data_IF_114752160000
#
_entry.id   IF_114752160000
#
_cell.length_a   1.000
_cell.length_b   1.000
_cell.length_c   1.000
_cell.angle_alpha   90.00
_cell.angle_beta   90.00
_cell.angle_gamma   90.00
#
_symmetry.space_group_name_H-M   'P 1'
#
loop_
_entity.id
_entity.type
_entity.pdbx_description
1 polymer ?
#
# COMPACT_ATOMS: atom_id res chain seq x y z
N UNK A 1 -1.58 -4.37 -3.64
CA UNK A 1 -2.70 -2.89 -2.88
C UNK A 1 -2.70 -3.38 -1.49
N UNK A 2 -2.95 -2.70 -0.35
CA UNK A 2 -2.68 -2.77 1.17
C UNK A 2 -3.85 -1.89 1.08
N UNK A 3 -4.82 -3.01 2.47
CA UNK A 3 -6.01 -2.57 2.76
C UNK A 3 -6.27 -2.66 4.12
N UNK A 4 -6.78 -2.59 5.18
CA UNK A 4 -7.45 -2.58 6.44
C UNK A 4 -8.87 -3.51 6.80
N UNK A 5 -9.26 -4.11 5.18
CA UNK A 5 -10.28 -4.90 5.54
C UNK A 5 -9.65 -6.33 6.12
N UNK A 6 -10.73 -7.21 5.96
CA UNK A 6 -10.61 -8.46 6.23
C UNK A 6 -9.91 -9.47 5.63
N UNK A 7 -8.71 -10.27 5.51
CA UNK A 7 -8.28 -10.98 4.62
C UNK A 7 -8.93 -11.86 3.78
N UNK A 8 -10.29 -12.33 3.93
CA UNK A 8 -11.28 -12.79 3.28
C UNK A 8 -12.20 -11.76 2.23
N UNK A 9 -12.43 -11.09 2.69
CA UNK A 9 -13.07 -9.33 1.81
C UNK A 9 -11.48 -8.87 0.87
N UNK A 10 -10.36 -8.93 1.54
CA UNK A 10 -9.48 -8.24 0.43
C UNK A 10 -9.52 -9.46 -0.35
N UNK A 11 -8.80 -10.60 -0.46
CA UNK A 11 -8.95 -12.06 -0.96
C UNK A 11 -10.10 -11.82 -2.70
N UNK A 12 -11.16 -11.23 -1.98
CA UNK A 12 -12.31 -11.12 -2.71
C UNK A 12 -12.46 -10.36 -3.58
N UNK A 13 -12.05 -8.76 -3.18
CA UNK A 13 -11.50 -7.53 -4.19
C UNK A 13 -10.35 -7.90 -4.69
N UNK A 14 -9.27 -8.52 -4.56
CA UNK A 14 -8.23 -8.92 -5.89
C UNK A 14 -8.75 -9.78 -6.23
N UNK A 15 -10.00 -10.67 -6.56
CA UNK A 15 -9.33 -11.54 -7.39
C UNK A 15 -11.03 -10.60 -8.57
N UNK A 16 -11.96 -10.21 -7.81
CA UNK A 16 -12.36 -9.11 -8.84
C UNK A 16 -12.14 -8.25 -9.97
N UNK A 17 -10.74 -7.75 -9.32
CA UNK A 17 -10.12 -6.68 -10.00
C UNK A 17 -8.44 -7.68 -10.72
N UNK A 18 -8.44 -8.90 -10.68
CA UNK A 18 -7.61 -9.49 -11.25
C UNK A 18 -6.30 -9.77 -10.52
N UNK A 19 -5.77 -9.14 -9.55
CA UNK A 19 -4.56 -8.97 -8.68
C UNK A 19 -3.67 -10.35 -8.63
N UNK A 20 -4.69 -11.06 -8.32
CA UNK A 20 -3.93 -12.29 -7.91
C UNK A 20 -4.69 -12.45 -6.95
N UNK A 21 -4.31 -13.75 -5.79
CA UNK A 21 -4.70 -13.87 -4.29
C UNK A 21 -4.16 -14.33 -3.71
N UNK A 22 -2.57 -14.10 -3.45
CA UNK A 22 -1.99 -14.56 -2.23
C UNK A 22 -1.67 -12.81 -1.66
N UNK A 23 -2.97 -12.92 -1.07
CA UNK A 23 -2.99 -12.05 0.20
C UNK A 23 -3.07 -12.87 1.85
N UNK A 24 -2.51 -11.93 2.41
CA UNK A 24 -1.81 -11.46 3.64
C UNK A 24 -2.21 -10.73 4.49
N UNK A 25 -2.28 -11.43 5.97
CA UNK A 25 -2.44 -10.10 6.72
C UNK A 25 -1.17 -9.64 7.56
N UNK A 26 -1.18 -8.12 7.79
CA UNK A 26 -0.08 -7.62 8.11
C UNK A 26 0.45 -8.04 9.16
N UNK A 27 0.56 -8.97 9.96
CA UNK A 27 1.41 -9.16 11.04
C UNK A 27 2.06 -10.66 10.51
N UNK A 28 2.15 -10.85 9.59
CA UNK A 28 2.95 -11.21 8.50
C UNK A 28 4.28 -10.58 8.09
N UNK A 29 4.62 -9.47 8.39
CA UNK A 29 5.14 -8.19 8.40
C UNK A 29 5.85 -8.25 9.44
N UNK A 30 5.69 -8.60 10.62
CA UNK A 30 6.22 -8.13 11.88
C UNK A 30 7.34 -9.26 12.32
N UNK A 31 8.36 -8.94 10.96
CA UNK A 31 9.94 -9.44 11.30
C UNK A 31 10.97 -8.48 10.45
N UNK A 32 11.75 -8.61 10.86
CA UNK A 32 13.08 -8.00 10.44
C UNK A 32 13.92 -9.62 9.66
N UNK A 33 14.14 -9.12 8.50
CA UNK A 33 15.05 -10.31 8.27
C UNK A 33 14.61 -10.20 6.69
N UNK A 34 15.95 -11.41 5.33
CA UNK A 34 15.91 -11.35 4.34
C UNK A 34 14.72 -11.54 4.06
N UNK A 35 14.08 -13.33 4.41
CA UNK A 35 12.96 -13.58 4.59
C UNK A 35 11.74 -12.95 4.24
N UNK A 36 11.23 -12.13 4.75
CA UNK A 36 10.39 -11.16 4.90
C UNK A 36 10.32 -10.05 3.98
N UNK A 37 11.68 -9.55 3.48
CA UNK A 37 11.55 -8.96 2.01
C UNK A 37 11.50 -9.98 0.45
N UNK A 38 11.45 -11.03 0.80
CA UNK A 38 11.41 -11.93 -0.40
C UNK A 38 9.78 -12.62 -0.57
N UNK A 39 8.99 -12.22 0.98
CA UNK A 39 7.93 -12.57 0.89
C UNK A 39 6.70 -11.25 0.44
N UNK A 40 7.37 -9.98 0.83
CA UNK A 40 6.63 -8.98 0.44
C UNK A 40 6.49 -8.94 -0.97
N UNK A 41 8.15 -9.18 -1.50
CA UNK A 41 8.11 -9.35 -3.46
C UNK A 41 7.00 -10.00 -3.68
N UNK A 42 6.56 -11.28 -2.91
CA UNK A 42 6.31 -12.21 -3.73
C UNK A 42 4.39 -12.06 -3.40
N UNK A 43 4.05 -11.45 -2.69
CA UNK A 43 2.58 -11.17 -2.06
C UNK A 43 2.66 -10.66 -2.91
N UNK A 44 0.73 -10.81 -3.22
CA UNK A 44 0.09 -9.37 -4.31
C UNK A 44 -0.56 -8.62 -3.29
N UNK A 45 -0.72 -8.87 -2.43
CA UNK A 45 -1.71 -7.56 -1.00
C UNK A 45 -1.24 -8.21 0.37
N UNK A 46 -1.46 -7.31 1.13
CA UNK A 46 -1.98 -7.03 2.41
C UNK A 46 -3.00 -6.56 2.67
N UNK A 47 -3.73 -7.34 4.03
CA UNK A 47 -4.91 -7.08 4.58
C UNK A 47 -4.55 -6.97 5.98
N UNK A 48 -5.98 -6.00 6.81
CA UNK A 48 -5.94 -5.62 8.37
C UNK A 48 -4.67 -5.05 8.24
N UNK A 49 -4.25 -3.70 7.59
CA UNK A 49 -3.15 -2.83 7.68
C UNK A 49 -3.42 -1.69 7.98
N UNK A 50 -3.36 -1.61 9.61
CA UNK A 50 -3.89 -0.60 10.73
C UNK A 50 -2.55 0.90 10.80
N UNK A 51 -3.81 1.61 10.40
CA UNK A 51 -2.45 2.80 10.05
C UNK A 51 -1.76 3.37 11.50
N UNK A 52 -2.23 2.72 12.51
CA UNK A 52 -0.95 2.93 13.71
C UNK A 52 0.40 2.10 13.69
N UNK A 53 -0.13 1.01 13.18
CA UNK A 53 1.38 0.01 13.19
C UNK A 53 2.24 0.26 11.54
N UNK A 54 3.33 1.01 11.56
CA UNK A 54 4.06 1.38 10.71
C UNK A 54 4.31 0.17 9.19
N UNK A 55 3.30 -0.62 8.72
CA UNK A 55 3.57 -1.66 7.84
C UNK A 55 3.58 -1.14 6.62
N UNK A 56 2.53 -0.09 6.40
CA UNK A 56 2.58 0.81 4.91
C UNK A 56 4.15 1.34 4.76
N UNK A 57 4.21 2.02 5.54
CA UNK A 57 5.78 2.30 5.34
C UNK A 57 7.06 1.20 5.57
N UNK A 58 6.58 -0.16 6.14
CA UNK A 58 7.73 -1.21 5.55
C UNK A 58 7.61 -2.13 5.00
N UNK A 59 6.38 -1.70 4.09
CA UNK A 59 6.47 -2.36 3.04
C UNK A 59 6.83 -1.64 2.17
N UNK A 60 6.42 -0.18 1.79
CA UNK A 60 7.62 0.74 0.70
C UNK A 60 8.50 0.43 0.55
N UNK A 61 9.21 1.06 1.76
CA UNK A 61 10.69 1.18 2.17
C UNK A 61 11.61 -0.47 1.81
N UNK A 62 10.68 -1.84 2.15
CA UNK A 62 11.19 -3.31 1.63
C UNK A 62 11.47 -3.15 0.42
N UNK A 63 10.50 -2.85 -0.81
CA UNK A 63 10.72 -2.66 -2.14
C UNK A 63 11.25 -1.64 -2.50
N UNK A 64 11.52 -0.80 -2.14
CA UNK A 64 12.24 0.51 -2.37
C UNK A 64 13.98 -0.11 -2.38
N UNK A 65 14.25 -1.06 -1.07
CA UNK A 65 15.73 -1.51 -1.18
C UNK A 65 15.95 -2.39 -1.62
N UNK A 66 15.20 -2.87 -2.82
CA UNK A 66 15.06 -4.39 -3.67
C UNK A 66 15.63 -3.49 -4.85
N UNK A 67 15.60 -1.99 -5.14
CA UNK A 67 15.13 -1.33 -5.95
C UNK A 67 14.34 -0.94 -7.02
N UNK A 68 12.85 -1.35 -6.50
CA UNK A 68 11.38 -1.19 -6.76
C UNK A 68 11.51 0.29 -7.29
N UNK A 69 11.33 1.20 -7.68
CA UNK A 69 10.10 2.23 -7.99
C UNK A 69 8.90 2.32 -7.54
N UNK A 70 8.42 2.73 -6.27
CA UNK A 70 7.59 2.65 -5.97
C UNK A 70 6.59 3.55 -5.98
N UNK A 71 5.40 4.17 -5.91
CA UNK A 71 4.65 4.88 -6.08
C UNK A 71 3.47 4.42 -4.81
N UNK A 72 2.95 4.99 -3.88
CA UNK A 72 1.77 4.83 -2.71
C UNK A 72 0.74 5.87 -2.81
N UNK A 73 -0.22 5.51 -3.59
CA UNK A 73 -1.66 6.85 -3.12
C UNK A 73 -2.04 6.10 -1.53
N UNK A 74 -2.69 7.34 -1.37
CA UNK A 74 -3.65 7.66 0.15
C UNK A 74 -4.25 8.85 0.22
N UNK A 75 -4.80 9.24 0.95
CA UNK A 75 -5.93 10.55 0.87
C UNK A 75 -5.91 10.81 2.69
N UNK A 76 -5.15 10.13 3.49
CA UNK A 76 -4.92 10.94 4.96
C UNK A 76 -3.57 11.37 5.12
N UNK A 77 -3.60 11.47 6.32
CA UNK A 77 -2.40 12.04 6.84
C UNK A 77 -1.32 11.07 7.29
N UNK A 78 -1.89 9.90 7.64
CA UNK A 78 -0.90 9.53 8.06
C UNK A 78 0.14 8.47 6.83
N UNK A 79 0.05 8.65 5.78
CA UNK A 79 0.19 8.30 4.73
C UNK A 79 1.54 8.84 4.11
N UNK A 80 1.24 9.98 4.80
CA UNK A 80 2.43 11.68 4.53
C UNK A 80 3.95 10.88 3.89
N UNK A 81 4.37 10.33 5.22
CA UNK A 81 5.92 9.46 4.85
C UNK A 81 6.11 8.83 3.85
N UNK A 82 5.03 8.36 3.06
CA UNK A 82 5.68 7.20 2.41
C UNK A 82 4.50 7.26 0.68
N UNK A 83 3.83 8.60 1.20
CA UNK A 83 3.16 9.24 -0.09
C UNK A 83 3.50 9.57 -1.39
N UNK A 84 3.80 8.86 -2.58
CA UNK A 84 3.97 9.47 -3.42
C UNK A 84 2.88 10.21 -4.57
N UNK A 85 1.80 9.95 -4.10
CA UNK A 85 0.81 10.14 -5.10
C UNK A 85 -0.84 10.43 -4.11
N UNK A 86 -1.43 12.02 -4.26
CA UNK A 86 -2.65 12.11 -3.24
C UNK A 86 -4.25 12.19 -4.01
N UNK A 87 -4.55 11.44 -3.77
CA UNK A 87 -6.04 11.17 -4.52
C UNK A 87 -6.98 12.20 -4.30
N UNK A 88 -7.49 12.75 -5.70
CA UNK A 88 -8.80 13.86 -5.24
C UNK A 88 -9.80 13.37 -4.04
N UNK A 89 -9.51 14.68 -3.32
CA UNK A 89 -10.24 14.77 -2.05
C UNK A 89 -8.90 14.21 -0.76
N UNK A 90 -8.45 14.20 -0.83
CA UNK A 90 -7.17 14.02 -0.15
C UNK A 90 -6.95 14.62 0.91
N UNK A 91 -6.54 14.73 2.49
CA UNK A 91 -6.32 15.83 3.28
C UNK A 91 -5.37 16.50 2.43
N UNK A 92 -5.28 18.04 3.51
CA UNK A 92 -4.22 18.64 2.70
C UNK A 92 -3.20 18.63 3.16
N UNK A 93 -2.72 17.64 4.30
CA UNK A 93 -1.52 17.15 4.91
C UNK A 93 -0.91 16.24 3.57
N UNK A 94 -1.91 15.58 3.20
CA UNK A 94 -1.35 14.16 2.02
C UNK A 94 -1.13 15.14 0.50
N UNK A 95 -2.05 16.00 0.08
CA UNK A 95 -1.45 16.63 -0.88
C UNK A 95 -0.38 17.53 -0.72
N UNK A 96 -0.02 18.19 0.52
CA UNK A 96 1.53 18.27 0.59
C UNK A 96 2.32 17.66 0.34
N UNK A 97 2.53 16.27 0.94
CA UNK A 97 3.25 15.44 0.91
C UNK A 97 4.08 14.83 -0.49
N UNK A 98 2.52 15.05 -1.02
CA UNK A 98 2.58 13.72 -2.37
C UNK A 98 3.46 14.36 -3.81
N UNK A 99 4.01 13.82 -4.37
CA UNK A 99 4.85 14.36 -5.31
C UNK A 99 4.04 15.13 -6.82
N UNK A 100 2.61 14.08 -6.57
CA UNK A 100 1.61 14.56 -7.46
C UNK A 100 0.00 14.36 -6.81
N UNK A 101 -0.42 14.90 -7.86
CA UNK A 101 -1.77 15.08 -6.94
C UNK A 101 -3.12 14.57 -8.17
N UNK A 102 -3.94 14.07 -8.02
CA UNK A 102 -5.06 13.38 -8.82
C UNK A 102 -6.17 14.46 -8.60
N UNK A 103 -6.85 14.65 -9.59
CA UNK A 103 -7.93 15.69 -10.06
C UNK A 103 -9.29 14.57 -9.80
N UNK A 104 -9.40 13.73 -10.55
CA UNK A 104 -10.41 12.90 -10.43
C UNK A 104 -10.06 11.39 -9.77
N UNK A 105 -11.51 11.01 -9.45
CA UNK A 105 -10.99 9.79 -8.52
C UNK A 105 -10.69 8.39 -9.26
N UNK A 106 -9.74 7.59 -8.72
CA UNK A 106 -9.46 6.20 -9.13
C UNK A 106 -8.58 5.92 -10.01
N UNK A 107 -7.85 4.75 -9.87
CA UNK A 107 -6.62 4.34 -10.34
C UNK A 107 -6.48 4.43 -12.10
N UNK A 108 -7.39 4.37 -12.54
CA UNK A 108 -7.14 4.39 -14.25
C UNK A 108 -6.42 5.93 -14.26
N UNK A 109 -6.19 6.64 -13.80
CA UNK A 109 -4.90 7.78 -13.99
C UNK A 109 -4.05 7.65 -13.56
N UNK A 110 -3.17 6.52 -13.09
CA UNK A 110 -1.99 5.74 -13.15
C UNK A 110 -1.72 4.73 -13.87
N UNK A 111 -2.37 4.58 -15.04
CA UNK A 111 -2.21 3.51 -16.23
C UNK A 111 -2.28 3.78 -17.19
#
# INVERSE_FOLDING_TARGET
MLTGDAVAIAKETFKQLRLGTNVYDSQRLIGSGMSVRDFVEAADGFAEVLPEYEHKYQVVEMLQQRGHLTAMTGDGVNDAPSLGIAVKGASDAARSAADVVFLDEGLNSII
#
